data_IF_763422165479
#
_entry.id   IF_763422165479
#
_cell.length_a   1.000
_cell.length_b   1.000
_cell.length_c   1.000
_cell.angle_alpha   90.00
_cell.angle_beta   90.00
_cell.angle_gamma   90.00
#
_symmetry.space_group_name_H-M   'P 1'
#
loop_
_entity.id
_entity.type
_entity.pdbx_description
1 polymer ?
#
# COMPACT_ATOMS: atom_id res chain seq x y z
N UNK A 1 0.38 -36.67 14.31
CA UNK A 1 1.56 -35.92 15.01
C UNK A 1 1.58 -34.39 14.48
N UNK A 2 1.25 -33.67 15.33
CA UNK A 2 1.07 -32.17 15.32
C UNK A 2 2.33 -31.29 14.41
N UNK A 3 2.36 -30.69 13.61
CA UNK A 3 3.37 -30.19 12.79
C UNK A 3 3.54 -29.24 12.51
N UNK A 4 4.71 -28.41 12.35
CA UNK A 4 4.44 -26.81 12.27
C UNK A 4 4.12 -26.31 11.09
N UNK A 5 4.26 -27.20 10.05
CA UNK A 5 3.95 -26.72 8.65
C UNK A 5 2.65 -26.57 8.71
N UNK A 6 1.91 -27.57 9.06
CA UNK A 6 0.32 -27.75 8.90
C UNK A 6 -0.33 -26.39 9.67
N UNK A 7 0.18 -25.79 11.05
CA UNK A 7 -0.24 -24.82 11.20
C UNK A 7 -0.05 -23.74 10.49
N UNK A 8 1.27 -23.34 10.29
CA UNK A 8 1.62 -22.32 9.56
C UNK A 8 0.60 -22.17 7.98
N UNK A 9 0.57 -23.23 7.67
CA UNK A 9 -0.35 -23.37 6.14
C UNK A 9 -1.84 -22.51 7.37
N UNK A 10 -1.85 -23.29 7.81
CA UNK A 10 -3.53 -22.65 8.35
C UNK A 10 -3.89 -21.69 9.38
N UNK A 11 -2.69 -20.49 9.56
CA UNK A 11 -2.28 -19.38 9.84
C UNK A 11 -1.94 -18.58 9.41
N UNK A 12 -2.30 -18.73 7.74
CA UNK A 12 -1.76 -17.42 7.10
C UNK A 12 -0.23 -17.29 7.32
N UNK A 13 0.67 -17.90 7.30
CA UNK A 13 2.21 -18.53 7.83
C UNK A 13 2.70 -18.04 8.96
N UNK A 14 1.41 -17.87 10.41
CA UNK A 14 1.85 -17.47 11.58
C UNK A 14 1.30 -15.99 11.63
N UNK A 15 0.94 -15.80 10.80
CA UNK A 15 0.37 -14.24 11.28
C UNK A 15 -1.39 -14.21 11.89
N UNK A 16 -1.54 -15.35 11.74
CA UNK A 16 -3.25 -15.12 12.69
C UNK A 16 -3.11 -15.88 13.82
N UNK A 17 -1.89 -16.00 13.62
CA UNK A 17 -1.59 -16.14 15.55
C UNK A 17 -0.44 -15.61 15.94
N UNK A 18 -0.13 -13.89 15.87
CA UNK A 18 0.31 -13.15 15.82
C UNK A 18 -1.12 -12.14 16.62
N UNK A 19 -2.01 -12.25 15.47
CA UNK A 19 -3.36 -11.86 15.46
C UNK A 19 -4.32 -12.32 16.87
N UNK A 20 -4.38 -13.52 16.93
CA UNK A 20 -4.87 -13.88 18.16
C UNK A 20 -4.53 -13.50 19.32
N UNK A 21 -3.10 -13.37 19.44
CA UNK A 21 -2.79 -13.48 21.21
C UNK A 21 -2.47 -11.63 21.65
N UNK A 22 -1.85 -10.52 20.36
CA UNK A 22 -1.66 -9.88 20.52
C UNK A 22 -2.69 -8.97 20.46
N UNK A 23 -3.23 -7.84 21.49
CA UNK A 23 -4.17 -7.35 21.72
C UNK A 23 -4.11 -5.95 21.03
N UNK A 24 -4.82 -5.29 20.61
CA UNK A 24 -5.60 -4.13 19.89
C UNK A 24 -5.15 -4.28 19.20
N UNK A 25 -5.03 -2.74 18.20
CA UNK A 25 -5.01 -2.82 16.40
C UNK A 25 -3.43 -2.24 16.65
N UNK A 26 -2.77 -3.17 15.83
CA UNK A 26 -1.09 -2.99 15.15
C UNK A 26 -1.23 -3.37 13.26
N UNK A 27 -0.27 -3.35 13.15
CA UNK A 27 -0.10 -3.70 11.66
C UNK A 27 1.20 -4.22 11.06
N UNK A 28 1.29 -4.93 10.10
CA UNK A 28 2.30 -5.47 9.87
C UNK A 28 3.53 -4.49 9.35
N UNK A 29 4.45 -4.26 9.71
CA UNK A 29 5.61 -3.36 8.66
C UNK A 29 5.23 -1.95 9.96
N UNK A 30 4.69 -2.00 10.72
CA UNK A 30 4.45 -1.23 11.63
C UNK A 30 4.73 -0.76 12.98
N UNK A 31 6.02 -0.33 14.02
CA UNK A 31 5.80 -0.62 15.06
C UNK A 31 4.75 -0.41 15.89
N UNK A 32 4.78 -1.48 16.86
CA UNK A 32 3.73 -1.26 18.52
C UNK A 32 3.91 -1.69 19.21
N UNK A 33 3.67 -1.07 21.07
CA UNK A 33 4.13 -1.61 22.40
C UNK A 33 4.23 -3.44 22.48
N UNK A 34 5.48 -3.82 22.70
CA UNK A 34 5.85 -5.39 22.74
C UNK A 34 4.88 -5.95 24.20
N UNK A 35 3.82 -6.93 24.18
CA UNK A 35 2.63 -7.36 24.58
C UNK A 35 3.57 -8.08 25.80
N UNK A 36 4.69 -8.80 25.72
CA UNK A 36 5.31 -9.80 26.40
C UNK A 36 5.86 -8.79 27.94
N UNK A 37 6.03 -7.49 27.82
CA UNK A 37 7.22 -6.75 28.98
C UNK A 37 5.90 -5.00 28.75
N UNK A 38 6.64 -4.87 30.23
CA UNK A 38 5.93 -3.08 30.35
C UNK A 38 7.02 -2.77 29.15
N UNK A 39 6.39 -1.81 27.97
CA UNK A 39 7.32 -1.35 27.04
C UNK A 39 6.97 0.31 26.82
N UNK A 40 7.54 0.83 27.11
CA UNK A 40 7.22 2.77 26.83
C UNK A 40 7.66 3.29 25.69
N UNK A 41 8.03 2.41 24.75
CA UNK A 41 8.07 2.99 23.35
C UNK A 41 7.90 2.00 22.45
N UNK A 42 7.12 2.41 21.18
CA UNK A 42 7.01 1.53 20.01
C UNK A 42 7.81 0.99 19.24
N UNK A 43 8.53 -0.33 19.97
CA UNK A 43 9.72 -0.87 19.27
C UNK A 43 9.40 -1.87 18.81
N UNK A 44 8.69 -2.69 18.98
CA UNK A 44 8.09 -4.30 18.48
C UNK A 44 7.28 -4.19 16.89
N UNK A 45 7.87 -5.31 15.98
CA UNK A 45 7.35 -4.91 14.81
C UNK A 45 7.03 -6.12 14.17
N UNK A 46 6.07 -6.76 13.31
CA UNK A 46 5.41 -7.86 12.78
C UNK A 46 5.65 -7.58 11.28
N UNK A 47 6.91 -8.41 10.66
CA UNK A 47 7.42 -9.07 9.39
C UNK A 47 7.38 -9.95 8.83
N UNK A 48 7.06 -9.96 7.67
CA UNK A 48 7.07 -11.30 6.72
C UNK A 48 8.78 -11.33 6.55
N UNK A 49 9.03 -12.82 6.90
CA UNK A 49 10.69 -13.11 6.43
C UNK A 49 10.49 -14.52 5.34
N UNK A 50 10.94 -13.72 4.51
CA UNK A 50 10.83 -14.55 2.74
C UNK A 50 11.92 -16.17 2.87
N UNK A 51 12.86 -16.31 3.95
CA UNK A 51 13.67 -17.25 4.36
C UNK A 51 13.02 -18.30 4.87
N UNK A 52 12.35 -17.99 6.09
CA UNK A 52 11.67 -19.23 6.95
C UNK A 52 9.82 -19.28 6.10
N UNK A 53 9.75 -18.67 4.92
CA UNK A 53 8.58 -18.10 4.78
C UNK A 53 7.44 -18.14 5.63
N UNK A 54 7.14 -17.56 6.67
CA UNK A 54 6.63 -16.93 7.72
C UNK A 54 6.75 -15.61 8.57
N UNK A 55 5.59 -15.46 9.19
CA UNK A 55 5.71 -13.96 9.71
C UNK A 55 6.63 -14.07 11.02
N UNK A 56 7.50 -13.04 11.22
CA UNK A 56 8.17 -13.02 12.86
C UNK A 56 8.21 -11.26 13.61
N UNK A 57 8.16 -11.78 14.66
CA UNK A 57 7.97 -10.64 15.51
C UNK A 57 9.69 -10.19 15.56
N UNK A 58 10.18 -8.89 15.18
CA UNK A 58 11.35 -8.39 15.77
C UNK A 58 10.62 -6.98 16.58
N UNK A 59 11.72 -6.84 18.01
CA UNK A 59 11.79 -6.42 19.20
C UNK A 59 13.08 -5.48 18.48
N UNK A 60 12.91 -4.17 18.49
CA UNK A 60 14.09 -2.90 18.33
C UNK A 60 14.82 -2.79 19.37
N UNK A 61 13.63 -2.58 20.64
CA UNK A 61 14.26 -2.31 22.38
C UNK A 61 14.83 -3.54 22.95
N UNK A 62 14.14 -4.98 22.58
CA UNK A 62 15.10 -6.04 23.37
C UNK A 62 15.01 -7.32 22.39
N UNK A 63 16.18 -7.48 21.92
CA UNK A 63 16.16 -8.85 20.53
C UNK A 63 16.03 -9.96 21.40
N UNK A 64 15.56 -10.19 22.78
CA UNK A 64 15.44 -11.62 23.48
C UNK A 64 14.02 -11.97 22.97
N UNK A 65 13.40 -10.97 22.85
CA UNK A 65 11.56 -11.21 22.85
C UNK A 65 11.72 -11.13 20.91
N UNK A 66 12.81 -11.27 20.25
CA UNK A 66 12.17 -11.60 18.88
C UNK A 66 12.22 -13.13 18.38
N UNK A 67 11.04 -13.53 17.28
CA UNK A 67 11.23 -14.89 16.93
C UNK A 67 9.57 -15.31 16.20
N UNK A 68 9.58 -16.46 15.65
CA UNK A 68 8.10 -16.87 15.09
C UNK A 68 7.20 -17.05 15.87
N UNK A 69 5.66 -17.23 15.41
CA UNK A 69 4.65 -16.77 16.24
C UNK A 69 5.03 -18.34 17.26
N UNK A 70 5.47 -19.21 17.10
CA UNK A 70 5.55 -20.32 18.02
C UNK A 70 6.16 -19.96 19.50
N UNK A 71 7.42 -18.95 19.28
CA UNK A 71 8.54 -18.22 19.61
C UNK A 71 7.49 -17.51 20.35
N UNK A 72 6.84 -16.42 20.11
CA UNK A 72 5.52 -15.74 20.94
C UNK A 72 5.28 -16.02 21.88
N UNK A 73 4.46 -17.72 21.52
CA UNK A 73 3.24 -17.74 22.11
C UNK A 73 4.06 -18.90 23.51
N UNK A 74 4.95 -19.27 22.80
CA UNK A 74 6.32 -20.23 24.45
C UNK A 74 6.26 -19.03 25.23
N UNK A 75 6.59 -18.10 25.18
CA UNK A 75 7.14 -16.59 25.92
C UNK A 75 5.81 -15.84 26.66
N UNK A 76 4.72 -15.74 25.64
CA UNK A 76 3.87 -15.71 26.46
C UNK A 76 3.03 -17.21 27.32
N UNK A 77 3.12 -18.27 27.35
CA UNK A 77 2.68 -19.00 27.57
C UNK A 77 3.71 -19.62 28.59
N UNK A 78 5.09 -18.74 29.07
CA UNK A 78 6.01 -19.56 30.00
C UNK A 78 6.82 -20.92 29.74
N UNK A 79 6.54 -21.24 28.41
CA UNK A 79 7.25 -22.78 27.73
C UNK A 79 8.64 -22.42 26.72
N UNK A 80 9.26 -23.41 27.04
CA UNK A 80 10.69 -22.95 26.20
C UNK A 80 10.50 -23.74 24.74
N UNK A 81 10.48 -22.99 23.77
CA UNK A 81 10.48 -23.55 22.29
C UNK A 81 11.44 -24.20 21.88
N UNK A 82 12.43 -24.31 22.85
CA UNK A 82 13.73 -25.52 22.37
C UNK A 82 13.69 -26.70 23.35
N UNK A 83 12.60 -26.66 24.19
CA UNK A 83 12.66 -28.27 24.61
C UNK A 83 11.63 -28.76 23.81
N UNK A 84 11.75 -29.80 23.48
CA UNK A 84 10.33 -30.48 22.53
C UNK A 84 9.34 -30.89 22.73
N UNK A 85 8.98 -31.35 24.31
CA UNK A 85 7.93 -31.46 25.05
C UNK A 85 7.28 -30.28 25.05
N UNK A 86 8.00 -29.06 25.79
CA UNK A 86 7.17 -27.55 25.53
C UNK A 86 6.57 -27.04 23.99
N UNK A 87 7.23 -27.63 23.34
CA UNK A 87 7.29 -27.18 21.97
C UNK A 87 5.84 -27.94 21.16
N UNK A 88 5.79 -29.47 21.57
CA UNK A 88 4.48 -29.94 21.60
C UNK A 88 3.43 -29.48 21.63
N UNK A 89 3.40 -29.12 23.25
CA UNK A 89 2.29 -28.46 23.92
C UNK A 89 2.08 -26.93 23.10
N UNK A 90 2.84 -25.88 23.11
CA UNK A 90 2.80 -24.63 22.07
C UNK A 90 2.34 -25.00 21.02
N UNK A 91 2.00 -26.11 20.05
CA UNK A 91 2.06 -26.33 18.53
C UNK A 91 0.05 -26.97 19.31
N UNK A 92 0.07 -27.74 20.17
CA UNK A 92 -1.34 -27.66 21.23
C UNK A 92 -2.57 -26.43 21.17
N UNK A 93 -1.84 -25.53 21.96
CA UNK A 93 -2.14 -24.33 22.63
C UNK A 93 -2.79 -23.88 21.51
N UNK A 94 -1.59 -24.22 20.15
CA UNK A 94 -2.18 -22.94 19.18
C UNK A 94 -3.24 -23.36 18.39
N UNK A 95 -3.05 -24.63 18.11
CA UNK A 95 -4.44 -25.88 17.59
C UNK A 95 -5.61 -25.40 17.99
N UNK A 96 -5.62 -25.74 19.54
CA UNK A 96 -6.91 -25.38 20.60
C UNK A 96 -7.37 -24.13 20.24
N UNK A 97 -6.30 -22.81 20.42
CA UNK A 97 -7.15 -21.36 20.70
C UNK A 97 -7.84 -20.74 19.44
N UNK A 98 -7.01 -21.33 18.33
CA UNK A 98 -7.37 -21.04 16.86
C UNK A 98 -8.60 -22.15 16.45
N UNK A 99 -8.49 -23.52 17.10
CA UNK A 99 -9.87 -24.48 16.58
C UNK A 99 -8.91 -24.92 15.19
N UNK A 100 -8.24 -25.12 15.12
CA UNK A 100 -7.80 -25.61 13.88
C UNK A 100 -7.96 -26.85 13.31
N UNK A 101 -8.33 -27.73 14.13
CA UNK A 101 -8.62 -29.03 14.31
C UNK A 101 -7.51 -30.26 13.86
N UNK A 102 -6.54 -29.98 14.02
CA UNK A 102 -5.14 -31.16 13.64
C UNK A 102 -4.83 -31.46 14.47
N UNK A 103 -5.42 -31.51 15.79
CA UNK A 103 -5.27 -32.84 16.63
C UNK A 103 -6.30 -34.14 16.85
N UNK A 104 -5.71 -35.26 16.38
CA UNK A 104 -6.44 -36.04 16.15
C UNK A 104 -7.72 -36.52 17.48
N UNK A 105 -9.09 -36.23 17.20
CA UNK A 105 -10.00 -36.67 18.15
C UNK A 105 -11.48 -35.62 18.18
N UNK A 106 -11.16 -35.15 17.86
CA UNK A 106 -12.31 -33.50 17.60
C UNK A 106 -13.04 -33.38 16.22
N UNK A 107 -14.57 -33.98 16.38
CA UNK A 107 -14.95 -33.87 14.88
C UNK A 107 -14.55 -32.34 14.51
N UNK A 108 -14.34 -32.21 12.81
CA UNK A 108 -14.07 -30.98 12.65
C UNK A 108 -15.64 -29.99 12.57
N UNK A 109 -15.46 -29.43 13.56
CA UNK A 109 -16.73 -28.16 13.65
C UNK A 109 -16.53 -27.90 12.11
N UNK A 110 -17.61 -27.80 11.02
CA UNK A 110 -17.92 -27.22 9.75
C UNK A 110 -17.44 -25.74 10.30
N UNK A 111 -16.08 -25.37 9.75
CA UNK A 111 -15.51 -24.02 9.48
C UNK A 111 -17.43 -23.31 9.57
N UNK A 112 -18.08 -22.75 10.11
CA UNK A 112 -18.27 -21.94 9.94
C UNK A 112 -17.27 -20.56 9.44
N UNK A 113 -17.43 -20.71 8.00
CA UNK A 113 -16.65 -19.84 7.44
C UNK A 113 -17.09 -18.69 8.33
N UNK A 114 -15.65 -18.03 9.35
CA UNK A 114 -15.29 -17.15 10.04
C UNK A 114 -16.13 -15.62 9.29
N UNK A 115 -17.25 -15.80 8.71
CA UNK A 115 -17.86 -14.06 8.57
C UNK A 115 -16.74 -13.41 9.40
N UNK A 116 -15.71 -12.59 8.90
CA UNK A 116 -14.77 -11.42 9.32
C UNK A 116 -16.14 -10.88 10.30
N UNK A 117 -15.72 -10.78 11.28
CA UNK A 117 -16.66 -10.23 12.24
C UNK A 117 -17.03 -8.74 11.22
N UNK A 118 -18.63 -9.07 10.92
CA UNK A 118 -18.69 -7.81 9.98
C UNK A 118 -18.60 -6.55 10.26
N UNK A 119 -17.40 -5.85 9.83
CA UNK A 119 -17.08 -4.72 10.40
C UNK A 119 -17.72 -4.22 10.37
N UNK A 120 -18.89 -3.41 11.33
CA UNK A 120 -20.09 -2.68 11.62
C UNK A 120 -20.13 -2.46 10.27
N UNK A 121 -20.99 -2.58 9.16
CA UNK A 121 -21.23 -2.19 8.02
C UNK A 121 -21.73 -0.90 8.49
N UNK A 122 -20.69 0.32 8.48
CA UNK A 122 -20.74 1.51 8.54
C UNK A 122 -21.05 1.76 7.30
N UNK A 123 -22.22 1.66 7.09
CA UNK A 123 -22.88 1.98 5.22
C UNK A 123 -22.13 2.91 4.71
N UNK A 124 -21.64 2.45 3.69
CA UNK A 124 -20.26 3.21 3.17
C UNK A 124 -20.39 4.88 3.57
N UNK A 125 -19.87 5.32 4.47
CA UNK A 125 -19.88 6.75 4.98
C UNK A 125 -19.34 7.57 3.27
N UNK A 126 -20.35 7.73 2.61
CA UNK A 126 -19.75 8.12 1.22
C UNK A 126 -19.03 9.46 1.70
N UNK A 127 -17.86 9.02 2.11
CA UNK A 127 -17.36 10.34 2.29
C UNK A 127 -16.72 11.25 0.94
N UNK A 128 -18.08 12.05 1.37
CA UNK A 128 -18.56 13.07 0.45
C UNK A 128 -16.96 13.85 0.31
N UNK A 129 -16.73 13.74 -1.37
CA UNK A 129 -15.38 14.13 -1.58
C UNK A 129 -15.41 15.90 -1.50
N UNK A 130 -14.21 16.37 -0.97
CA UNK A 130 -14.62 17.73 -1.30
C UNK A 130 -15.40 18.79 -2.09
N UNK A 131 -16.39 19.16 -2.34
CA UNK A 131 -16.69 20.07 -2.88
C UNK A 131 -15.74 20.30 -4.07
N UNK A 132 -16.03 20.63 -5.09
CA UNK A 132 -14.92 21.64 -5.93
C UNK A 132 -15.59 21.49 -7.25
N UNK A 133 -15.92 22.86 -7.97
CA UNK A 133 -16.06 23.22 -9.50
C UNK A 133 -14.84 23.48 -10.44
N UNK A 134 -14.85 22.92 -11.51
CA UNK A 134 -12.96 23.93 -12.26
C UNK A 134 -13.99 24.20 -13.76
N UNK A 135 -13.15 25.25 -14.44
CA UNK A 135 -13.58 25.50 -16.24
C UNK A 135 -12.22 25.00 -16.63
N UNK A 136 -12.07 24.04 -17.37
CA UNK A 136 -11.25 23.61 -18.80
C UNK A 136 -11.22 24.30 -19.75
N UNK A 137 -9.96 24.37 -20.65
CA UNK A 137 -9.94 24.77 -22.11
C UNK A 137 -9.34 23.92 -22.94
N UNK A 138 -9.16 24.05 -24.23
CA UNK A 138 -8.04 23.18 -24.58
C UNK A 138 -6.70 23.79 -24.32
N UNK A 139 -5.73 22.63 -24.49
CA UNK A 139 -4.41 23.00 -24.57
C UNK A 139 -3.72 24.04 -25.29
N UNK A 140 -3.39 24.94 -25.14
CA UNK A 140 -2.69 26.14 -25.53
C UNK A 140 -1.12 25.01 -26.20
N UNK A 141 -0.27 25.82 -27.30
CA UNK A 141 0.39 26.03 -27.66
C UNK A 141 1.66 25.36 -26.78
N UNK A 142 1.84 26.19 -26.42
CA UNK A 142 3.30 26.23 -24.96
C UNK A 142 2.58 25.22 -23.83
N UNK A 143 1.31 24.84 -23.87
CA UNK A 143 0.92 23.55 -22.76
C UNK A 143 1.67 22.22 -23.54
N UNK A 144 1.14 22.50 -24.94
CA UNK A 144 1.26 21.22 -25.88
C UNK A 144 3.28 20.73 -25.59
N UNK A 145 3.93 22.13 -26.04
CA UNK A 145 5.24 22.34 -26.12
C UNK A 145 5.82 21.46 -24.78
N UNK A 146 5.30 22.40 -23.37
CA UNK A 146 5.56 21.45 -21.96
C UNK A 146 5.53 19.80 -21.98
N UNK A 147 4.27 19.38 -22.90
CA UNK A 147 4.09 17.95 -22.84
C UNK A 147 5.38 17.14 -24.13
N UNK A 148 5.18 17.57 -24.61
CA UNK A 148 5.99 17.23 -25.96
C UNK A 148 7.69 17.00 -25.43
N UNK A 149 8.07 17.90 -24.15
CA UNK A 149 9.78 17.38 -23.58
C UNK A 149 9.67 16.17 -23.32
N UNK A 150 8.24 16.03 -22.72
CA UNK A 150 8.58 14.56 -22.51
C UNK A 150 8.06 13.45 -22.70
N UNK A 151 8.02 13.70 -24.57
CA UNK A 151 7.06 12.48 -25.41
C UNK A 151 5.54 12.58 -25.67
N UNK A 152 5.47 13.16 -24.67
CA UNK A 152 3.40 12.93 -24.81
C UNK A 152 3.41 13.41 -25.60
N UNK A 153 2.50 12.93 -26.66
CA UNK A 153 1.61 14.05 -27.89
C UNK A 153 0.23 14.42 -27.60
N UNK A 154 -0.48 15.32 -27.85
CA UNK A 154 -1.76 15.72 -27.65
C UNK A 154 -3.07 13.93 -27.55
N UNK A 155 -2.73 12.79 -28.54
CA UNK A 155 -2.77 11.80 -28.37
C UNK A 155 -3.26 11.49 -27.11
N UNK A 156 -1.83 11.45 -26.64
CA UNK A 156 -1.41 10.40 -25.52
C UNK A 156 -2.31 11.25 -24.34
N UNK A 157 -2.47 12.74 -24.37
CA UNK A 157 -2.98 13.61 -23.26
C UNK A 157 -4.76 13.05 -23.45
N UNK A 158 -5.11 13.30 -24.25
CA UNK A 158 -6.52 13.35 -25.04
C UNK A 158 -7.05 11.57 -24.28
N UNK A 159 -6.12 10.24 -24.85
CA UNK A 159 -5.99 9.54 -23.98
C UNK A 159 -6.64 9.26 -22.97
N UNK A 160 -5.89 9.92 -22.05
CA UNK A 160 -5.67 9.88 -20.48
C UNK A 160 -6.42 10.83 -19.78
N UNK A 161 -7.45 11.71 -20.69
CA UNK A 161 -8.15 12.74 -20.50
C UNK A 161 -7.56 13.88 -19.26
N UNK A 162 -6.64 14.34 -19.81
CA UNK A 162 -5.64 14.88 -19.11
C UNK A 162 -6.32 16.43 -19.62
N UNK A 163 -6.80 17.57 -19.18
CA UNK A 163 -7.18 19.26 -19.52
C UNK A 163 -6.27 20.39 -19.42
N UNK A 164 -6.65 21.29 -19.87
CA UNK A 164 -6.04 22.60 -19.24
C UNK A 164 -7.08 23.07 -18.17
N UNK A 165 -6.93 23.49 -17.21
CA UNK A 165 -7.46 24.12 -16.10
C UNK A 165 -7.24 25.07 -16.15
N UNK A 166 -8.80 26.43 -16.59
CA UNK A 166 -8.62 27.70 -16.59
C UNK A 166 -8.77 27.94 -14.82
N UNK A 167 -9.23 27.44 -13.99
CA UNK A 167 -9.82 27.89 -12.64
C UNK A 167 -10.56 26.48 -11.82
N UNK A 168 -9.78 26.44 -10.96
CA UNK A 168 -10.48 25.60 -9.85
C UNK A 168 -11.10 25.90 -8.44
N UNK A 169 -12.20 25.93 -7.96
CA UNK A 169 -12.29 26.08 -6.91
C UNK A 169 -12.61 24.87 -5.89
N UNK A 170 -11.95 25.11 -4.53
CA UNK A 170 -12.92 23.66 -3.88
C UNK A 170 -12.96 24.32 -2.53
N UNK A 171 -12.83 23.75 -1.14
CA UNK A 171 -12.72 24.01 0.26
C UNK A 171 -11.71 23.64 1.12
N UNK A 172 -11.40 23.61 1.82
CA UNK A 172 -10.14 23.22 2.53
C UNK A 172 -10.85 21.94 4.02
N UNK A 173 -10.02 21.69 4.56
CA UNK A 173 -10.37 21.15 5.68
C UNK A 173 -11.40 21.44 6.61
N UNK A 174 -11.37 23.18 6.67
CA UNK A 174 -12.17 23.73 7.80
C UNK A 174 -13.14 24.11 6.88
N UNK A 175 -13.93 23.51 5.82
CA UNK A 175 -14.87 24.08 4.74
C UNK A 175 -14.90 25.57 4.22
N UNK A 176 -13.29 26.27 4.53
CA UNK A 176 -12.88 27.39 3.36
C UNK A 176 -12.96 27.51 2.74
N UNK A 177 -13.31 28.28 1.29
CA UNK A 177 -13.20 28.31 0.29
C UNK A 177 -12.02 28.54 -0.09
N UNK A 178 -11.34 28.21 -1.22
CA UNK A 178 -10.15 28.66 -2.09
C UNK A 178 -10.21 28.58 -3.16
N UNK A 179 -9.39 29.48 -4.04
CA UNK A 179 -9.28 29.70 -5.71
C UNK A 179 -7.94 29.12 -6.23
N UNK A 180 -7.81 28.66 -7.31
CA UNK A 180 -6.76 28.99 -8.28
C UNK A 180 -7.07 28.79 -9.52
N UNK A 181 -6.49 30.03 -9.89
CA UNK A 181 -6.69 30.25 -11.81
C UNK A 181 -5.12 30.25 -12.13
N UNK A 182 -4.94 29.21 -13.44
CA UNK A 182 -4.47 29.04 -14.34
C UNK A 182 -3.33 30.46 -15.25
N UNK A 183 -2.61 30.77 -15.27
CA UNK A 183 -1.30 31.54 -15.75
C UNK A 183 -0.84 31.12 -16.59
N UNK A 184 -0.23 32.21 -17.97
CA UNK A 184 0.83 31.86 -19.06
C UNK A 184 2.14 30.73 -18.41
N UNK A 185 2.50 30.99 -16.93
CA UNK A 185 3.69 31.27 -16.06
C UNK A 185 3.67 30.04 -15.38
N UNK A 186 1.97 29.66 -14.46
CA UNK A 186 1.90 28.36 -14.06
C UNK A 186 0.74 28.43 -14.27
N UNK A 187 0.64 27.14 -15.38
CA UNK A 187 -0.45 26.64 -15.93
C UNK A 187 -1.12 25.35 -15.21
N UNK A 188 -2.38 24.54 -14.72
CA UNK A 188 -2.96 23.74 -14.51
C UNK A 188 -3.09 23.00 -15.07
N UNK A 189 -3.24 21.77 -14.76
CA UNK A 189 -3.69 20.52 -15.62
C UNK A 189 -4.16 19.60 -14.93
N UNK A 190 -5.31 18.54 -15.12
CA UNK A 190 -6.37 18.24 -14.68
C UNK A 190 -6.35 16.69 -15.62
N UNK A 191 -6.28 16.14 -14.51
CA UNK A 191 -6.37 14.12 -14.48
C UNK A 191 -7.55 14.32 -14.39
N UNK A 192 -8.57 13.61 -15.39
CA UNK A 192 -10.08 13.55 -15.22
C UNK A 192 -10.49 12.40 -14.59
N UNK A 193 -11.70 11.87 -13.63
CA UNK A 193 -12.05 11.00 -13.19
C UNK A 193 -13.43 11.28 -13.00
N UNK A 194 -13.92 9.97 -13.41
CA UNK A 194 -15.71 10.08 -12.78
C UNK A 194 -16.26 10.73 -11.53
N UNK A 195 -15.66 10.60 -10.44
CA UNK A 195 -15.44 11.33 -9.52
C UNK A 195 -14.54 12.26 -8.91
N UNK A 196 -13.52 12.37 -9.32
CA UNK A 196 -12.65 13.31 -8.74
C UNK A 196 -12.09 14.14 -10.14
N UNK A 197 -11.03 15.10 -9.67
CA UNK A 197 -9.97 15.68 -10.40
C UNK A 197 -8.88 15.76 -9.65
N UNK A 198 -7.43 15.20 -10.37
CA UNK A 198 -6.37 15.48 -9.46
C UNK A 198 -5.57 16.31 -10.47
N UNK A 199 -5.37 17.40 -9.70
CA UNK A 199 -4.38 18.42 -10.37
C UNK A 199 -2.84 18.69 -10.24
N UNK A 200 -2.69 19.12 -11.67
CA UNK A 200 -0.89 18.86 -11.54
C UNK A 200 -0.26 20.24 -11.56
N UNK A 201 0.14 21.10 -11.11
CA UNK A 201 0.34 22.36 -11.25
C UNK A 201 2.27 22.46 -11.07
N UNK A 202 3.28 22.10 -12.24
CA UNK A 202 4.22 22.19 -12.06
C UNK A 202 5.14 22.68 -12.17
N UNK A 203 5.09 24.54 -11.84
CA UNK A 203 5.89 25.47 -11.19
C UNK A 203 5.44 25.99 -10.07
N UNK A 204 4.20 25.13 -9.43
CA UNK A 204 3.96 25.76 -8.04
C UNK A 204 4.76 25.06 -7.07
N UNK A 205 4.79 25.49 -5.95
CA UNK A 205 5.33 25.19 -4.84
C UNK A 205 4.19 23.36 -4.13
N UNK A 206 3.14 23.92 -4.37
CA UNK A 206 2.04 22.61 -4.28
C UNK A 206 1.74 21.92 -5.57
N UNK A 207 2.57 21.29 -5.98
CA UNK A 207 2.68 20.26 -7.31
C UNK A 207 1.24 20.29 -7.59
N UNK A 208 0.29 19.11 -6.36
CA UNK A 208 -0.89 18.81 -6.69
C UNK A 208 -1.99 19.13 -5.52
N UNK A 209 -3.27 18.76 -6.26
CA UNK A 209 -4.47 19.47 -5.62
C UNK A 209 -5.28 18.53 -6.32
N UNK A 210 -6.45 18.29 -5.43
CA UNK A 210 -7.35 17.55 -5.38
C UNK A 210 -9.10 17.70 -5.21
N UNK A 211 -9.42 17.51 -6.18
CA UNK A 211 -10.99 17.71 -5.92
C UNK A 211 -11.85 16.63 -5.89
N UNK A 212 -13.00 16.41 -5.14
CA UNK A 212 -13.39 15.06 -4.72
C UNK A 212 -13.01 13.93 -3.78
N UNK A 213 -13.71 13.10 -4.04
CA UNK A 213 -13.02 11.92 -3.43
C UNK A 213 -12.04 11.27 -4.17
N UNK A 214 -10.87 10.98 -3.81
CA UNK A 214 -9.34 9.96 -4.62
C UNK A 214 -9.70 8.82 -3.33
N UNK A 215 -10.17 7.87 -3.90
CA UNK A 215 -10.24 6.54 -2.75
C UNK A 215 -8.65 5.75 -2.47
N UNK A 216 -8.87 5.23 -2.04
CA UNK A 216 -7.33 4.13 -1.83
C UNK A 216 -7.34 3.59 -3.21
N UNK A 217 -8.18 3.19 -4.21
CA UNK A 217 -8.31 2.58 -5.49
C UNK A 217 -7.42 3.23 -6.69
N UNK A 218 -7.51 4.78 -5.73
CA UNK A 218 -6.50 5.45 -7.11
C UNK A 218 -5.31 4.78 -8.30
N UNK A 219 -5.88 4.39 -9.54
CA UNK A 219 -4.83 3.68 -10.26
C UNK A 219 -4.86 4.38 -11.53
N UNK A 220 -3.94 5.86 -11.78
CA UNK A 220 -3.85 5.77 -13.51
C UNK A 220 -3.16 5.27 -14.15
N UNK A 221 -3.85 5.37 -15.64
CA UNK A 221 -3.62 4.28 -16.39
C UNK A 221 -3.94 3.02 -16.72
N UNK A 222 -4.90 2.55 -16.29
CA UNK A 222 -5.61 1.42 -15.29
C UNK A 222 -6.70 1.11 -16.82
N UNK A 223 -7.24 2.46 -17.29
CA UNK A 223 -8.37 1.87 -18.01
C UNK A 223 -7.67 2.15 -19.42
N UNK A 224 -6.35 2.23 -19.63
CA UNK A 224 -5.36 2.58 -20.76
C UNK A 224 -5.24 1.27 -21.34
N UNK A 225 -5.23 0.26 -20.59
CA UNK A 225 -4.42 -1.25 -20.14
C UNK A 225 -5.02 -2.09 -21.16
N UNK A 226 -4.36 -3.09 -22.19
CA UNK A 226 -4.90 -3.44 -23.05
C UNK A 226 -5.81 -5.25 -22.16
N UNK A 227 -6.12 -5.93 -22.09
CA UNK A 227 -6.77 -6.92 -21.87
C UNK A 227 -5.66 -8.03 -21.55
N UNK A 228 -4.51 -8.18 -22.46
CA UNK A 228 -3.36 -8.88 -22.26
C UNK A 228 -2.32 -8.35 -22.88
N UNK A 229 -0.91 -8.37 -22.05
CA UNK A 229 0.36 -7.88 -22.33
C UNK A 229 1.57 -8.69 -21.83
N UNK A 230 2.50 -8.56 -22.45
CA UNK A 230 3.63 -8.96 -22.09
C UNK A 230 4.22 -8.41 -20.53
N UNK A 231 4.63 -7.09 -20.70
CA UNK A 231 4.66 -6.27 -19.12
C UNK A 231 4.45 -4.78 -18.94
N UNK A 232 4.04 -5.03 -17.80
CA UNK A 232 3.56 -3.60 -16.77
C UNK A 232 5.16 -3.13 -16.17
N UNK A 233 4.82 -1.66 -16.32
CA UNK A 233 5.36 -0.89 -15.70
C UNK A 233 4.43 -0.52 -14.50
N UNK A 234 4.85 -0.64 -13.26
CA UNK A 234 4.59 0.47 -12.33
C UNK A 234 5.38 1.87 -11.58
N UNK A 235 5.20 2.86 -12.11
CA UNK A 235 5.98 4.30 -12.12
C UNK A 235 5.35 4.79 -10.76
N UNK A 236 6.28 6.56 -10.68
CA UNK A 236 6.02 6.95 -9.61
C UNK A 236 4.92 8.32 -9.83
N UNK A 237 4.59 8.65 -10.83
CA UNK A 237 3.39 9.28 -11.12
C UNK A 237 3.05 8.92 -12.62
N UNK A 238 1.28 10.35 -12.84
CA UNK A 238 1.01 9.96 -14.05
C UNK A 238 1.44 10.61 -15.20
N UNK A 239 2.92 11.54 -15.17
CA UNK A 239 3.54 11.68 -16.20
C UNK A 239 4.33 11.14 -16.91
N UNK A 240 4.92 9.86 -16.13
CA UNK A 240 5.79 8.68 -16.24
C UNK A 240 4.87 8.30 -17.43
N UNK A 241 3.79 7.67 -16.42
CA UNK A 241 2.95 6.72 -17.22
C UNK A 241 2.83 6.99 -18.67
N UNK A 242 2.37 8.30 -18.73
CA UNK A 242 2.01 8.81 -20.05
C UNK A 242 3.10 8.94 -21.56
N UNK A 243 4.65 9.11 -20.24
CA UNK A 243 5.78 8.77 -20.97
C UNK A 243 6.32 8.16 -21.89
N UNK A 244 6.06 6.93 -20.85
CA UNK A 244 6.38 5.11 -21.33
C UNK A 244 5.22 4.91 -21.98
N UNK A 245 3.52 5.42 -22.09
CA UNK A 245 2.75 5.32 -23.28
C UNK A 245 3.25 5.99 -24.63
N UNK A 246 3.46 6.85 -24.58
CA UNK A 246 4.16 7.54 -25.59
C UNK A 246 5.25 6.56 -26.59
N UNK A 247 5.52 5.86 -25.62
CA UNK A 247 7.02 4.90 -26.30
C UNK A 247 6.51 3.81 -26.51
N UNK A 248 5.21 3.35 -26.56
CA UNK A 248 5.02 1.78 -26.68
C UNK A 248 4.92 1.20 -25.54
N UNK A 249 5.02 1.25 -23.99
CA UNK A 249 4.96 0.46 -22.81
C UNK A 249 3.76 0.62 -22.16
N UNK A 250 3.32 -0.38 -21.71
CA UNK A 250 2.10 -0.65 -20.78
C UNK A 250 2.60 0.21 -19.17
N UNK A 251 1.84 1.53 -18.90
CA UNK A 251 2.23 2.05 -17.40
C UNK A 251 0.99 2.29 -16.47
N UNK A 252 1.57 1.57 -15.22
CA UNK A 252 0.40 2.47 -14.32
C UNK A 252 1.60 3.10 -13.13
N UNK A 253 0.10 4.37 -12.68
CA UNK A 253 0.76 4.49 -11.10
C UNK A 253 -0.32 4.84 -10.02
N UNK A 254 0.03 4.92 -8.55
CA UNK A 254 -1.33 5.22 -7.56
C UNK A 254 -0.72 6.51 -7.23
N UNK A 255 -1.79 6.85 -6.46
CA UNK A 255 -1.53 8.83 -6.05
C UNK A 255 -0.14 8.84 -5.50
N UNK A 256 0.74 8.14 -5.21
CA UNK A 256 1.92 8.41 -4.12
C UNK A 256 3.02 7.65 -3.95
N UNK A 257 4.17 7.69 -4.77
CA UNK A 257 5.45 6.42 -4.31
C UNK A 257 5.05 5.90 -2.84
N UNK A 258 4.80 6.72 -1.96
CA UNK A 258 4.43 6.14 -0.87
C UNK A 258 3.36 4.94 -0.46
N UNK A 259 2.63 5.35 -0.96
CA UNK A 259 1.11 4.26 -0.97
C UNK A 259 1.39 2.90 -1.35
N UNK A 260 0.69 2.31 -0.06
CA UNK A 260 0.50 0.91 -0.21
C UNK A 260 0.30 0.23 -1.83
N UNK A 261 0.91 -0.34 -2.10
CA UNK A 261 0.37 -1.03 -3.99
C UNK A 261 -0.72 -2.14 -3.52
N UNK A 262 -2.36 -1.73 -4.11
CA UNK A 262 -3.64 -2.29 -3.74
C UNK A 262 -3.19 -4.24 -3.85
N UNK A 263 -3.08 -5.05 -3.21
CA UNK A 263 -2.65 -6.42 -3.90
C UNK A 263 -4.02 -7.23 -4.66
N UNK A 264 -5.01 -6.51 -4.24
CA UNK A 264 -6.25 -6.99 -5.31
C UNK A 264 -6.14 -6.87 -6.50
N UNK A 265 -5.47 -5.36 -6.38
CA UNK A 265 -5.65 -4.46 -8.27
C UNK A 265 -4.53 -5.15 -8.80
N UNK A 266 -2.90 -5.29 -7.97
CA UNK A 266 -1.96 -6.19 -8.91
C UNK A 266 -2.40 -7.64 -8.92
N UNK A 267 -3.20 -8.77 -7.89
CA UNK A 267 -3.54 -9.89 -8.24
C UNK A 267 -4.36 -10.14 -9.53
N UNK A 268 -5.50 -8.99 -9.81
CA UNK A 268 -5.71 -8.98 -11.15
C UNK A 268 -5.18 -8.51 -12.59
N UNK A 269 -3.54 -8.05 -12.20
CA UNK A 269 -2.81 -8.12 -13.22
C UNK A 269 -2.08 -8.42 -13.75
N UNK A 270 -1.79 -9.88 -12.54
CA UNK A 270 -0.95 -10.64 -13.33
C UNK A 270 -1.31 -11.51 -13.96
N UNK A 271 -3.29 -11.64 -14.07
CA UNK A 271 -3.68 -12.51 -15.06
C UNK A 271 -3.80 -11.89 -16.64
N UNK A 272 -3.75 -10.84 -16.41
CA UNK A 272 -3.23 -9.85 -18.05
C UNK A 272 -1.97 -9.62 -18.31
N UNK A 273 -0.89 -9.39 -17.30
CA UNK A 273 0.59 -9.22 -17.67
C UNK A 273 1.55 -10.46 -17.74
N UNK A 274 2.58 -10.66 -18.41
CA UNK A 274 3.58 -12.14 -17.83
C UNK A 274 4.16 -11.26 -16.82
N UNK A 275 4.92 -10.04 -16.76
CA UNK A 275 5.65 -9.59 -16.27
C UNK A 275 5.41 -8.33 -15.49
N UNK A 276 5.56 -8.18 -13.88
CA UNK A 276 5.19 -6.27 -13.67
C UNK A 276 6.94 -6.43 -13.12
N UNK A 277 6.85 -5.02 -13.25
CA UNK A 277 8.15 -4.34 -13.21
C UNK A 277 7.86 -3.08 -12.21
N UNK A 278 8.37 -3.02 -11.17
CA UNK A 278 8.45 -1.78 -9.94
C UNK A 278 9.07 -0.87 -10.48
N UNK A 279 9.00 0.46 -10.57
CA UNK A 279 10.27 1.38 -11.05
C UNK A 279 10.24 2.87 -9.52
N UNK A 280 9.58 2.36 -8.50
CA UNK A 280 9.49 3.14 -7.39
C UNK A 280 10.79 3.43 -6.77
N UNK A 281 11.74 2.63 -7.05
CA UNK A 281 12.74 2.49 -5.83
C UNK A 281 14.37 2.93 -6.81
N UNK A 282 13.85 3.63 -8.39
CA UNK A 282 15.35 3.17 -9.47
C UNK A 282 16.02 4.53 -8.97
N UNK A 283 15.81 5.64 -7.86
CA UNK A 283 15.82 7.24 -8.08
C UNK A 283 16.13 7.22 -6.79
N UNK A 284 17.68 7.56 -6.44
CA UNK A 284 18.06 7.45 -4.91
C UNK A 284 17.83 8.68 -4.60
N UNK A 285 16.41 8.86 -3.48
CA UNK A 285 16.40 10.20 -3.04
C UNK A 285 17.38 11.31 -2.36
N UNK A 286 17.08 12.11 -2.78
CA UNK A 286 18.03 13.16 -2.40
C UNK A 286 18.54 12.83 -0.51
N UNK A 287 17.28 12.69 -0.01
CA UNK A 287 17.57 11.94 1.37
C UNK A 287 18.51 11.01 1.99
N UNK A 288 18.47 9.92 0.97
CA UNK A 288 19.11 8.94 0.57
C UNK A 288 20.77 8.94 0.41
N UNK A 289 21.01 10.11 -0.38
CA UNK A 289 22.22 10.31 -0.74
C UNK A 289 23.28 11.42 0.81
N UNK A 290 22.45 12.00 1.09
CA UNK A 290 22.98 12.43 2.20
C UNK A 290 23.29 11.48 3.34
N UNK A 291 22.64 10.28 3.66
CA UNK A 291 23.22 9.18 4.54
C UNK A 291 24.38 8.39 4.31
N UNK A 292 25.00 8.55 2.93
CA UNK A 292 26.11 7.87 2.40
C UNK A 292 27.32 8.94 2.47
N UNK A 293 27.31 10.03 3.32
CA UNK A 293 28.31 10.88 3.60
C UNK A 293 28.80 10.38 5.06
N UNK A 294 29.26 9.62 5.47
CA UNK A 294 29.94 9.15 6.66
C UNK A 294 31.19 10.06 6.33
N UNK A 295 32.05 10.77 7.34
CA UNK A 295 33.26 11.41 7.26
C UNK A 295 33.98 10.19 7.85
N UNK A 296 35.14 9.49 6.85
CA UNK A 296 35.78 8.13 7.01
C UNK A 296 36.98 9.42 7.89
N UNK A 297 36.87 8.90 9.83
CA UNK A 297 37.80 9.55 10.18
C UNK A 297 39.00 8.77 9.86
N UNK A 298 39.70 9.68 9.74
CA UNK A 298 41.39 9.55 9.94
C UNK A 298 41.58 9.22 10.98
#
# INVERSE_FOLDING_TARGET
MLRKDEILERTNNGLNVFKHYIPGTWRVGRNFLNPLYEDSKASCNIYFDRRSNSYKLKDFGNDDYSGDCFFFVGMLKGLDCNNSSSFIEILRIIDRDLSLGLSEGNPIPVLKTFKEPEKPVLAPVERTGRPYTFKERKLTASELEYWQQYGITPEILEQYKVCSVVQFQSENADGNPFSYSSTKEEPIYGYKNKRFIKLYRPFSKTRFLYGGNIGESYCFGLEQLPSKGDTLFITGGEKDVMSLAAHGFHAICFNSETVTVPPNIIYKLTFRFKHIICLLYTSPSPRDMRRSRMPSSA
#
